data_IF_263291024773
#
_entry.id   IF_263291024773
#
_cell.length_a   1.000
_cell.length_b   1.000
_cell.length_c   1.000
_cell.angle_alpha   90.00
_cell.angle_beta   90.00
_cell.angle_gamma   90.00
#
_symmetry.space_group_name_H-M   'P 1'
#
loop_
_entity.id
_entity.type
_entity.pdbx_description
1 polymer ?
#
# COMPACT_ATOMS: atom_id res chain seq x y z
N UNK A 1 -2.48 65.21 -11.72
CA UNK A 1 -2.72 64.03 -11.97
C UNK A 1 -2.49 62.91 -12.40
N UNK A 2 -0.76 63.11 -12.09
CA UNK A 2 -0.36 61.96 -12.65
C UNK A 2 0.36 61.00 -11.41
N UNK A 3 0.27 60.35 -10.37
CA UNK A 3 -0.14 59.52 -9.65
C UNK A 3 -0.79 58.58 -9.87
N UNK A 4 -1.81 58.58 -11.07
CA UNK A 4 -2.33 57.69 -11.07
C UNK A 4 -2.22 56.41 -12.36
N UNK A 5 -1.30 56.88 -12.84
CA UNK A 5 -0.56 56.05 -14.19
C UNK A 5 0.72 55.06 -13.47
N UNK A 6 1.36 55.84 -12.45
CA UNK A 6 2.35 54.93 -11.87
C UNK A 6 2.08 53.44 -11.02
N UNK A 7 0.67 53.64 -10.43
CA UNK A 7 0.07 52.61 -9.76
C UNK A 7 -0.42 51.44 -10.57
N UNK A 8 -0.66 51.71 -11.52
CA UNK A 8 -1.30 51.08 -12.73
C UNK A 8 -0.46 50.16 -13.67
N UNK A 9 1.08 50.69 -13.88
CA UNK A 9 1.91 49.65 -14.12
C UNK A 9 2.29 49.14 -13.07
N UNK A 10 2.67 49.65 -12.64
CA UNK A 10 3.06 48.63 -10.99
C UNK A 10 2.05 47.18 -10.78
N UNK A 11 0.84 47.88 -10.53
CA UNK A 11 -0.11 46.22 -10.37
C UNK A 11 -0.28 45.40 -11.55
N UNK A 12 -0.10 45.84 -13.25
CA UNK A 12 0.14 44.69 -13.41
C UNK A 12 1.58 44.18 -13.79
N UNK A 13 2.50 44.52 -13.17
CA UNK A 13 3.83 43.99 -13.30
C UNK A 13 3.53 43.08 -12.14
N UNK A 14 3.42 43.00 -10.98
CA UNK A 14 2.94 42.40 -9.73
C UNK A 14 2.22 41.41 -9.79
N UNK A 15 1.03 41.65 -10.89
CA UNK A 15 0.10 40.45 -11.06
C UNK A 15 0.94 39.78 -11.99
N UNK A 16 1.45 39.77 -13.43
CA UNK A 16 2.22 39.06 -14.15
C UNK A 16 3.23 37.92 -13.54
N UNK A 17 4.17 38.89 -12.36
CA UNK A 17 5.06 38.10 -11.61
C UNK A 17 4.45 36.87 -10.79
N UNK A 18 3.35 37.16 -10.11
CA UNK A 18 2.37 36.01 -9.54
C UNK A 18 2.03 35.40 -10.29
N UNK A 19 1.37 35.47 -11.18
CA UNK A 19 1.03 34.33 -12.63
C UNK A 19 2.17 33.61 -13.24
N UNK A 20 3.42 33.81 -13.51
CA UNK A 20 4.37 33.28 -13.80
C UNK A 20 5.27 32.60 -12.41
N UNK A 21 5.06 32.62 -11.47
CA UNK A 21 5.20 32.44 -10.26
C UNK A 21 4.57 30.90 -9.59
N UNK A 22 3.48 31.15 -10.03
CA UNK A 22 2.21 29.31 -10.03
C UNK A 22 2.65 28.93 -10.62
N UNK A 23 3.05 28.40 -11.63
CA UNK A 23 3.23 27.58 -12.29
C UNK A 23 4.13 26.83 -12.44
N UNK A 24 5.09 26.75 -11.34
CA UNK A 24 6.57 25.79 -11.56
C UNK A 24 6.28 25.13 -10.28
N UNK A 25 5.37 24.48 -9.70
CA UNK A 25 5.45 23.72 -8.55
C UNK A 25 4.51 22.34 -8.84
N UNK A 26 4.25 22.10 -9.36
CA UNK A 26 3.04 20.87 -9.44
C UNK A 26 3.94 19.67 -10.27
N UNK A 27 5.30 19.72 -10.67
CA UNK A 27 6.34 18.58 -11.27
C UNK A 27 7.34 18.33 -10.35
N UNK A 28 7.69 17.42 -9.30
CA UNK A 28 8.70 16.28 -9.18
C UNK A 28 8.55 15.57 -7.65
N UNK A 29 7.14 15.90 -7.45
CA UNK A 29 7.31 14.54 -6.12
C UNK A 29 6.33 13.50 -7.26
N UNK A 30 6.15 13.23 -8.39
CA UNK A 30 6.13 11.93 -9.12
C UNK A 30 7.56 10.65 -8.43
N UNK A 31 7.69 10.32 -7.31
CA UNK A 31 8.71 8.93 -7.01
C UNK A 31 8.67 8.64 -8.13
N UNK A 32 9.76 8.31 -9.28
CA UNK A 32 9.91 7.76 -10.17
C UNK A 32 9.41 6.43 -10.10
N UNK A 33 8.83 5.45 -10.57
CA UNK A 33 9.33 4.51 -11.49
C UNK A 33 10.26 3.56 -11.36
N UNK A 34 10.00 2.78 -10.43
CA UNK A 34 9.99 1.53 -10.16
C UNK A 34 10.21 0.49 -9.36
N UNK A 35 9.05 1.03 -8.29
CA UNK A 35 8.38 0.01 -7.12
C UNK A 35 7.19 -1.11 -8.11
N UNK A 36 7.72 -1.66 -8.47
CA UNK A 36 6.98 -3.05 -9.03
C UNK A 36 6.20 -3.15 -10.45
N UNK A 37 6.39 -4.06 -11.31
CA UNK A 37 5.92 -4.94 -11.79
C UNK A 37 5.72 -6.00 -11.08
N UNK A 38 4.68 -6.24 -10.29
CA UNK A 38 4.08 -6.92 -9.88
C UNK A 38 3.03 -7.38 -10.26
N UNK A 39 3.91 -8.80 -10.84
CA UNK A 39 2.93 -9.52 -11.24
C UNK A 39 1.33 -9.63 -10.57
N UNK A 40 0.58 -8.86 -11.16
CA UNK A 40 -0.77 -9.01 -10.38
C UNK A 40 -1.98 -9.98 -10.91
N UNK A 41 -1.05 -11.11 -11.89
CA UNK A 41 -1.81 -12.37 -12.50
C UNK A 41 -2.17 -12.70 -11.58
N UNK A 42 -3.72 -13.09 -12.10
CA UNK A 42 -4.56 -14.24 -10.76
C UNK A 42 -4.03 -15.49 -10.80
N UNK A 43 -3.07 -15.87 -9.61
CA UNK A 43 -3.24 -17.31 -9.43
C UNK A 43 -4.49 -18.21 -10.31
N UNK A 44 -4.10 -19.05 -10.91
CA UNK A 44 -4.87 -20.10 -11.67
C UNK A 44 -5.07 -21.48 -10.84
N UNK A 45 -3.88 -21.57 -10.22
CA UNK A 45 -3.83 -23.44 -9.87
C UNK A 45 -4.79 -23.46 -8.47
N UNK A 46 -5.00 -24.49 -7.80
CA UNK A 46 -5.29 -24.32 -6.54
C UNK A 46 -4.23 -23.89 -5.19
N UNK A 47 -4.41 -23.10 -4.56
CA UNK A 47 -3.52 -23.08 -3.07
C UNK A 47 -4.21 -23.33 -1.63
N UNK A 48 -2.91 -24.20 -1.07
CA UNK A 48 -3.56 -24.33 -0.01
C UNK A 48 -2.40 -23.71 1.59
N UNK A 49 -2.72 -23.83 2.20
CA UNK A 49 -2.13 -23.32 3.87
C UNK A 49 -0.92 -23.88 4.32
N UNK A 50 -0.62 -24.91 3.82
CA UNK A 50 0.30 -25.64 4.32
C UNK A 50 2.11 -25.38 3.22
N UNK A 51 1.74 -25.23 1.69
CA UNK A 51 2.61 -24.89 1.00
C UNK A 51 2.69 -23.46 0.97
N UNK A 52 1.83 -22.69 0.55
CA UNK A 52 1.40 -21.27 0.33
C UNK A 52 1.23 -20.32 0.77
N UNK A 53 0.54 -20.57 1.83
CA UNK A 53 0.00 -19.57 2.70
C UNK A 53 1.26 -19.10 4.12
N UNK A 54 1.31 -20.94 4.77
CA UNK A 54 2.27 -21.02 5.66
C UNK A 54 3.83 -20.05 5.88
N UNK A 55 4.52 -20.49 4.35
CA UNK A 55 5.55 -19.54 4.25
C UNK A 55 5.49 -18.02 4.11
N UNK A 56 4.47 -17.44 3.86
CA UNK A 56 4.36 -15.98 4.06
C UNK A 56 3.91 -15.66 5.19
N UNK A 57 3.33 -16.45 5.84
CA UNK A 57 3.04 -16.44 7.44
C UNK A 57 4.10 -16.23 8.32
N UNK A 58 5.28 -17.66 8.03
CA UNK A 58 6.47 -17.72 8.62
C UNK A 58 7.33 -16.89 8.70
N UNK A 59 7.43 -16.03 7.47
CA UNK A 59 8.79 -14.83 6.78
C UNK A 59 7.70 -13.42 7.59
N UNK A 60 6.44 -13.20 7.25
CA UNK A 60 6.56 -11.99 7.20
C UNK A 60 5.64 -11.51 8.31
N UNK A 61 5.33 -12.45 8.91
CA UNK A 61 3.77 -12.09 9.72
C UNK A 61 4.27 -12.46 11.34
N UNK A 62 4.88 -13.92 11.50
CA UNK A 62 5.06 -14.30 12.64
C UNK A 62 6.32 -14.03 13.82
N UNK A 63 6.92 -12.68 13.24
CA UNK A 63 8.07 -12.10 14.17
C UNK A 63 7.31 -11.10 15.34
N UNK A 64 6.05 -10.85 15.01
CA UNK A 64 4.82 -10.07 15.55
C UNK A 64 3.66 -10.95 15.96
N UNK A 65 3.41 -11.86 15.26
CA UNK A 65 2.26 -12.70 15.58
C UNK A 65 2.47 -14.09 15.84
N UNK A 66 3.59 -14.57 16.25
CA UNK A 66 4.29 -15.74 16.89
C UNK A 66 2.94 -15.67 18.12
N UNK A 67 3.80 -17.82 18.32
CA UNK A 67 2.57 -17.97 19.57
C UNK A 67 3.10 -17.31 20.95
N UNK A 68 1.51 -16.50 21.62
CA UNK A 68 2.00 -15.62 23.09
C UNK A 68 1.61 -14.21 22.39
N UNK A 69 1.81 -13.89 20.99
CA UNK A 69 1.36 -12.71 20.58
C UNK A 69 -0.14 -12.58 21.36
N UNK A 70 -0.30 -10.35 21.33
CA UNK A 70 -1.66 -10.60 21.92
C UNK A 70 -2.98 -10.69 20.10
N UNK A 71 -2.37 -11.26 18.90
CA UNK A 71 -3.21 -11.24 17.98
C UNK A 71 -2.35 -12.44 17.41
N UNK A 72 -2.32 -13.97 18.04
CA UNK A 72 -1.46 -14.91 17.22
C UNK A 72 -1.78 -15.23 15.97
N UNK A 73 -0.83 -16.24 15.16
CA UNK A 73 -1.04 -16.44 13.94
C UNK A 73 -0.47 -17.82 13.02
N UNK A 74 0.57 -18.59 14.61
CA UNK A 74 1.06 -19.34 14.87
C UNK A 74 0.46 -20.71 14.02
N UNK A 75 -0.86 -20.80 13.54
CA UNK A 75 -1.59 -22.23 13.51
C UNK A 75 -2.15 -22.02 11.96
N UNK A 76 -2.99 -23.41 11.27
CA UNK A 76 -3.98 -22.71 10.21
C UNK A 76 -4.78 -22.49 10.93
N UNK A 77 -6.01 -22.93 11.91
CA UNK A 77 -6.75 -22.41 12.28
C UNK A 77 -6.99 -20.91 12.78
N UNK A 78 -5.74 -20.34 13.30
CA UNK A 78 -5.71 -18.87 13.80
C UNK A 78 -5.70 -18.38 12.62
N UNK A 79 -5.02 -18.11 11.07
CA UNK A 79 -4.88 -17.81 10.19
C UNK A 79 -6.30 -18.10 9.40
N UNK A 80 -6.65 -18.86 9.28
CA UNK A 80 -8.49 -19.51 8.67
C UNK A 80 -9.15 -18.31 9.35
N UNK A 81 -9.40 -18.46 10.26
CA UNK A 81 -10.66 -17.54 11.10
C UNK A 81 -10.28 -16.17 11.20
N UNK A 82 -9.12 -15.92 10.89
CA UNK A 82 -8.96 -14.58 10.79
C UNK A 82 -8.86 -13.90 9.32
N UNK A 83 -8.98 -14.43 8.35
CA UNK A 83 -8.53 -14.20 6.76
C UNK A 83 -8.91 -13.28 6.22
N UNK A 84 -10.30 -12.33 6.73
CA UNK A 84 -10.31 -11.31 6.28
C UNK A 84 -9.57 -10.01 7.19
N UNK A 85 -9.31 -10.53 8.08
CA UNK A 85 -8.79 -8.99 8.72
C UNK A 85 -7.35 -9.46 8.42
N UNK A 86 -6.77 -10.65 8.31
CA UNK A 86 -5.62 -10.23 7.71
C UNK A 86 -5.70 -9.87 6.09
N UNK A 87 -6.33 -9.71 5.45
CA UNK A 87 -6.61 -9.19 3.65
C UNK A 87 -7.30 -7.54 3.97
N UNK A 88 -7.67 -7.66 5.14
CA UNK A 88 -8.09 -6.22 5.27
C UNK A 88 -6.14 -5.14 5.40
N UNK A 89 -6.11 -6.21 6.33
CA UNK A 89 -4.31 -5.05 6.84
C UNK A 89 -3.14 -5.26 5.87
N UNK A 90 -3.26 -5.87 4.90
CA UNK A 90 -2.12 -6.54 4.28
C UNK A 90 -2.49 -5.41 2.67
N UNK A 91 -3.54 -5.11 2.83
CA UNK A 91 -3.95 -4.29 1.68
C UNK A 91 -4.12 -2.40 1.74
N UNK A 92 -3.77 -2.47 2.78
CA UNK A 92 -4.05 -0.88 3.14
C UNK A 92 -2.86 -0.13 2.24
N UNK A 93 -3.04 0.89 1.92
CA UNK A 93 -2.00 2.20 1.61
C UNK A 93 -0.98 1.96 2.30
N UNK A 94 0.44 2.56 2.03
CA UNK A 94 1.65 2.95 2.77
C UNK A 94 0.91 4.03 3.67
N UNK A 95 1.75 3.72 4.74
CA UNK A 95 1.18 5.23 5.61
C UNK A 95 -0.07 4.95 6.71
N UNK A 96 -0.79 4.13 6.37
CA UNK A 96 -2.13 4.03 6.87
C UNK A 96 -1.67 3.21 8.18
N UNK A 97 -2.08 3.21 9.53
CA UNK A 97 -1.48 3.51 11.04
C UNK A 97 -1.27 1.89 11.19
N UNK A 98 -2.82 1.13 10.52
CA UNK A 98 -3.46 -0.28 10.81
C UNK A 98 -2.73 -1.59 9.54
N UNK A 99 -1.71 -0.56 8.72
CA UNK A 99 -1.28 -1.67 7.69
C UNK A 99 -0.54 -2.55 8.33
N UNK A 100 -0.47 -4.12 7.82
CA UNK A 100 0.39 -4.61 8.33
C UNK A 100 1.21 -5.37 6.70
N UNK A 101 2.73 -5.69 7.25
CA UNK A 101 3.33 -5.48 8.14
C UNK A 101 4.08 -3.90 8.46
N UNK A 102 4.38 -3.84 9.53
CA UNK A 102 4.86 -2.91 9.80
C UNK A 102 6.21 -3.09 9.45
N UNK A 103 6.48 -1.46 8.82
CA UNK A 103 7.71 -1.06 8.32
C UNK A 103 7.80 -1.40 6.55
N UNK A 104 7.14 -2.32 5.97
CA UNK A 104 7.59 -3.11 4.55
C UNK A 104 5.86 -3.58 4.14
N UNK A 105 5.68 -4.18 3.02
CA UNK A 105 4.55 -4.44 2.42
C UNK A 105 4.78 -5.95 1.67
N UNK A 106 3.78 -7.19 1.95
CA UNK A 106 3.85 -8.17 0.76
C UNK A 106 3.90 -7.52 -0.97
N UNK A 107 4.66 -8.07 -1.43
CA UNK A 107 4.03 -8.54 -2.99
C UNK A 107 2.76 -8.37 -3.22
N UNK A 108 2.52 -7.79 -4.56
CA UNK A 108 1.17 -7.86 -4.78
C UNK A 108 1.10 -9.70 -4.80
N UNK A 109 1.87 -10.60 -5.76
CA UNK A 109 2.03 -12.03 -5.88
C UNK A 109 1.76 -12.57 -4.38
N UNK A 110 2.29 -12.51 -3.30
CA UNK A 110 1.96 -12.95 -1.97
C UNK A 110 1.02 -12.51 -1.87
N UNK A 111 0.12 -11.48 -1.75
CA UNK A 111 -1.08 -10.82 -1.33
C UNK A 111 -2.33 -12.13 -2.41
N UNK A 112 -2.14 -11.94 -3.57
CA UNK A 112 -2.84 -12.73 -4.66
C UNK A 112 -3.10 -14.56 -4.06
N UNK A 113 -2.07 -14.77 -2.87
CA UNK A 113 -2.10 -15.84 -2.94
C UNK A 113 -2.97 -16.13 -1.85
N UNK A 114 -3.25 -14.79 -0.55
CA UNK A 114 -4.35 -14.74 0.21
C UNK A 114 -5.66 -14.85 -0.34
N UNK A 115 -5.59 -13.82 -0.87
CA UNK A 115 -6.96 -14.07 -2.12
C UNK A 115 -7.15 -15.46 -2.20
N UNK A 116 -6.24 -16.09 -3.57
CA UNK A 116 -6.81 -17.41 -3.79
C UNK A 116 -7.00 -18.10 -2.99
N UNK A 117 -6.24 -18.20 -1.87
CA UNK A 117 -6.74 -19.57 -0.75
C UNK A 117 -8.16 -19.10 -0.86
N UNK A 118 -8.29 -17.89 -0.21
CA UNK A 118 -9.75 -17.63 0.26
C UNK A 118 -10.99 -17.89 -0.58
N UNK A 119 -10.41 -17.62 -1.96
CA UNK A 119 -11.54 -18.24 -2.61
C UNK A 119 -11.63 -19.75 -2.88
N UNK A 120 -10.46 -20.54 -2.66
CA UNK A 120 -10.73 -21.97 -2.76
C UNK A 120 -11.12 -22.75 -1.51
N UNK A 121 -11.44 -22.16 -0.74
CA UNK A 121 -11.95 -22.37 0.50
C UNK A 121 -11.14 -22.80 1.45
N UNK A 122 -10.43 -22.25 1.97
CA UNK A 122 -9.49 -22.03 3.25
C UNK A 122 -8.65 -23.24 3.42
N UNK A 123 -8.30 -24.25 2.08
CA UNK A 123 -7.95 -25.59 2.38
C UNK A 123 -6.69 -25.62 2.89
N UNK A 124 -6.54 -26.83 4.18
CA UNK A 124 -5.07 -26.50 4.87
C UNK A 124 -4.14 -27.18 4.05
N UNK A 125 -4.31 -28.19 3.00
CA UNK A 125 -3.88 -29.09 2.06
C UNK A 125 -4.28 -29.35 0.62
#
# INVERSE_FOLDING_TARGET
MGLISTEFFNMKKLVYLLIISSTMTIVACESRTYEEISDNTPITVPVNYTADVKPIMDNSCMGCHGAGAFKPFATYDQVKNNIDGILDRIQRPNGDPLKMPKGGSLSATQINIFIKWKADGLTEN
#
